data_IF_878573810338
#
_entry.id   IF_878573810338
#
_cell.length_a   1.000
_cell.length_b   1.000
_cell.length_c   1.000
_cell.angle_alpha   90.00
_cell.angle_beta   90.00
_cell.angle_gamma   90.00
#
_symmetry.space_group_name_H-M   'P 1'
#
loop_
_entity.id
_entity.type
_entity.pdbx_description
1 polymer ?
#
# COMPACT_ATOMS: atom_id res chain seq x y z
N UNK A 1 -2.39 -14.89 4.92
CA UNK A 1 -0.77 -13.79 4.70
C UNK A 1 -2.02 -12.66 5.95
N UNK A 2 -0.09 -11.92 6.26
CA UNK A 2 -0.50 -10.68 7.52
C UNK A 2 -0.41 -9.90 6.76
N UNK A 3 -0.84 -8.90 7.09
CA UNK A 3 -1.00 -7.25 6.26
C UNK A 3 -0.93 -6.34 7.82
N UNK A 4 0.16 -5.14 7.55
CA UNK A 4 1.09 -4.95 8.65
C UNK A 4 0.52 -3.34 8.02
N UNK A 5 -0.40 -2.96 8.82
CA UNK A 5 -0.36 -1.37 8.44
C UNK A 5 0.61 -0.04 9.44
N UNK A 6 1.46 0.31 8.95
CA UNK A 6 2.27 1.43 9.89
C UNK A 6 2.22 3.01 8.95
N UNK A 7 2.41 3.47 10.26
CA UNK A 7 2.85 5.11 10.05
C UNK A 7 3.40 5.47 8.42
N UNK A 8 3.16 6.51 7.68
CA UNK A 8 4.39 6.34 6.31
C UNK A 8 5.56 7.46 7.18
N UNK A 9 5.13 8.46 7.72
CA UNK A 9 5.91 9.38 8.40
C UNK A 9 5.77 9.17 9.67
N UNK A 10 6.59 8.26 10.44
CA UNK A 10 6.09 8.50 11.65
C UNK A 10 6.61 9.59 12.91
N UNK A 11 7.88 10.21 12.20
CA UNK A 11 9.06 11.30 12.86
C UNK A 11 8.41 12.43 12.37
N UNK A 12 7.48 12.84 11.62
CA UNK A 12 6.89 14.12 10.81
C UNK A 12 6.63 14.89 11.73
N UNK A 13 7.02 16.28 11.63
CA UNK A 13 6.65 17.29 12.82
C UNK A 13 5.22 17.48 12.68
N UNK A 14 4.39 17.40 11.69
CA UNK A 14 3.37 17.82 11.20
C UNK A 14 2.00 16.11 11.75
N UNK A 15 1.19 16.60 12.58
CA UNK A 15 0.41 15.63 13.27
C UNK A 15 -0.50 14.83 12.15
N UNK A 16 -0.67 15.81 11.30
CA UNK A 16 -1.77 15.41 9.99
C UNK A 16 -0.27 14.74 9.46
N UNK A 17 0.23 14.83 8.90
CA UNK A 17 1.32 14.26 7.99
C UNK A 17 1.50 12.34 8.83
N UNK A 18 1.83 12.48 9.83
CA UNK A 18 1.88 11.21 10.41
C UNK A 18 0.16 10.85 10.73
N UNK A 19 -0.92 11.49 10.49
CA UNK A 19 -1.98 10.71 10.57
C UNK A 19 -2.60 10.23 9.33
N UNK A 20 -2.55 10.92 8.52
CA UNK A 20 -3.03 10.78 7.10
C UNK A 20 -1.97 9.89 5.57
N UNK A 21 -0.83 9.41 6.23
CA UNK A 21 -0.49 8.34 5.67
C UNK A 21 0.02 7.77 5.97
N UNK A 22 -0.31 6.34 5.79
CA UNK A 22 -0.20 4.59 6.02
C UNK A 22 0.29 4.38 5.00
N UNK A 23 1.57 3.00 5.42
CA UNK A 23 2.57 2.41 4.55
C UNK A 23 1.56 1.02 4.97
N UNK A 24 1.18 -0.03 3.64
CA UNK A 24 0.27 -1.10 3.76
C UNK A 24 1.71 -1.77 3.44
N UNK A 25 2.29 -3.21 4.67
CA UNK A 25 3.42 -3.87 3.71
C UNK A 25 2.68 -5.67 3.91
N UNK A 26 2.95 -6.60 3.25
CA UNK A 26 2.52 -8.35 3.48
C UNK A 26 3.91 -8.68 3.47
N UNK A 27 4.07 -9.42 4.58
CA UNK A 27 5.81 -10.28 4.49
C UNK A 27 6.90 -9.22 4.68
N UNK A 28 6.93 -8.87 5.27
CA UNK A 28 8.09 -7.16 5.61
C UNK A 28 7.93 -6.24 3.96
N UNK A 29 7.34 -6.53 3.11
CA UNK A 29 7.76 -5.71 1.15
C UNK A 29 6.41 -4.90 1.69
N UNK A 30 6.74 -3.52 1.13
CA UNK A 30 5.78 -2.70 0.63
C UNK A 30 4.51 -2.98 -0.36
N UNK A 31 3.23 -3.11 -0.25
CA UNK A 31 2.25 -3.80 -1.01
C UNK A 31 0.72 -2.20 -1.63
N UNK A 32 1.07 -1.26 -0.79
CA UNK A 32 0.19 -0.16 -0.84
C UNK A 32 0.02 1.01 -0.21
N UNK A 33 -0.91 2.07 -0.11
CA UNK A 33 -0.65 2.52 0.91
C UNK A 33 -2.40 3.21 1.21
N UNK A 34 -2.40 3.60 2.65
CA UNK A 34 -4.13 4.88 2.90
C UNK A 34 -3.49 5.68 3.53
N UNK A 35 -4.32 6.81 2.12
CA UNK A 35 -3.71 8.00 2.39
C UNK A 35 -5.28 8.85 2.56
N UNK A 36 -5.59 9.48 3.70
CA UNK A 36 -6.71 10.93 3.72
C UNK A 36 -6.60 12.07 2.96
N UNK A 37 -7.63 12.31 1.64
CA UNK A 37 -7.63 13.22 0.77
C UNK A 37 -8.70 14.03 1.42
N UNK A 38 -8.11 15.25 1.90
CA UNK A 38 -8.65 16.24 2.36
C UNK A 38 -9.29 17.44 2.14
N UNK A 39 -8.67 17.84 0.27
CA UNK A 39 -8.95 18.39 -0.50
C UNK A 39 -10.22 17.98 -1.37
N UNK A 40 -10.94 16.43 -1.40
CA UNK A 40 -12.19 15.84 -1.88
C UNK A 40 -13.45 16.88 -1.77
N UNK A 41 -14.34 17.00 -2.33
CA UNK A 41 -15.46 18.27 -2.09
C UNK A 41 -16.42 17.42 -0.63
N UNK A 42 -16.17 15.87 -0.69
CA UNK A 42 -16.28 14.95 0.58
C UNK A 42 -14.52 14.43 1.27
N UNK A 43 -14.27 14.95 2.45
CA UNK A 43 -12.74 14.49 2.81
C UNK A 43 -13.27 12.78 3.05
N UNK A 44 -11.98 12.31 1.97
CA UNK A 44 -12.06 10.82 2.24
C UNK A 44 -11.02 9.98 1.70
N UNK A 45 -10.47 8.43 2.90
CA UNK A 45 -9.60 7.60 2.82
C UNK A 45 -9.52 7.00 1.68
N UNK A 46 -8.23 7.47 0.30
CA UNK A 46 -8.32 6.26 -0.17
C UNK A 46 -7.19 5.04 -0.21
N UNK A 47 -7.42 4.16 -0.71
CA UNK A 47 -6.32 2.50 -0.75
C UNK A 47 -6.27 2.72 -2.13
N UNK A 48 -5.14 2.34 -1.88
CA UNK A 48 -4.10 1.88 -3.54
C UNK A 48 -3.09 0.35 -3.15
N UNK A 49 -3.12 -0.45 -4.14
CA UNK A 49 -2.47 -1.32 -4.01
C UNK A 49 -1.35 -1.05 -5.30
N UNK A 50 -0.06 -0.94 -4.85
CA UNK A 50 1.42 -0.24 -5.77
C UNK A 50 1.89 -1.67 -6.21
N UNK A 51 1.42 -2.51 -6.23
CA UNK A 51 2.08 -4.14 -7.27
C UNK A 51 1.34 -4.33 -8.33
N UNK A 52 1.98 -4.11 -9.62
CA UNK A 52 1.45 -3.94 -10.95
C UNK A 52 1.67 -5.29 -11.85
N UNK A 53 1.06 -6.24 -11.43
CA UNK A 53 0.67 -7.68 -12.01
C UNK A 53 -1.13 -7.64 -12.67
N UNK A 54 -0.80 -7.14 -14.15
CA UNK A 54 -2.53 -7.87 -14.23
C UNK A 54 -3.35 -8.53 -13.14
N UNK A 55 -4.13 -8.60 -12.92
CA UNK A 55 -5.41 -8.70 -11.77
C UNK A 55 -6.95 -8.56 -12.85
N UNK A 56 -7.20 -9.54 -13.42
CA UNK A 56 -9.00 -8.91 -14.36
C UNK A 56 -10.12 -8.85 -12.73
N UNK A 57 -10.61 -7.56 -12.42
CA UNK A 57 -11.86 -8.12 -11.98
C UNK A 57 -10.99 -8.30 -10.37
N UNK A 58 -10.02 -7.27 -10.18
CA UNK A 58 -9.72 -7.05 -8.90
C UNK A 58 -9.25 -5.59 -8.61
N UNK A 59 -10.00 -4.97 -7.94
CA UNK A 59 -10.12 -3.41 -7.80
C UNK A 59 -8.66 -3.28 -7.15
N UNK A 60 -7.26 -2.40 -7.90
CA UNK A 60 -5.99 -2.19 -7.13
C UNK A 60 -6.20 -0.38 -6.47
N UNK A 61 -7.44 0.42 -6.35
CA UNK A 61 -7.18 1.46 -5.23
C UNK A 61 -8.66 1.87 -5.45
N UNK A 62 -9.14 2.82 -4.51
CA UNK A 62 -10.72 2.58 -3.87
C UNK A 62 -10.84 4.39 -2.63
N UNK A 63 -11.82 4.51 -2.41
CA UNK A 63 -12.19 5.39 -1.63
C UNK A 63 -13.32 4.82 -0.34
N UNK A 64 -13.27 5.32 1.03
CA UNK A 64 -13.86 4.65 2.16
C UNK A 64 -14.14 5.88 2.86
N UNK A 65 -15.02 6.09 3.78
CA UNK A 65 -15.37 7.47 4.66
C UNK A 65 -14.79 7.36 5.54
N UNK A 66 -13.48 6.45 6.02
CA UNK A 66 -12.66 6.20 7.41
C UNK A 66 -11.88 5.11 6.84
N UNK A 67 -10.69 5.09 7.70
CA UNK A 67 -8.84 4.57 7.57
C UNK A 67 -9.43 3.15 7.73
N UNK A 68 -9.97 2.55 9.16
CA UNK A 68 -10.63 1.48 8.92
C UNK A 68 -11.45 0.97 7.82
N UNK A 69 -12.16 1.36 7.14
CA UNK A 69 -13.40 0.73 5.95
C UNK A 69 -12.26 0.98 5.21
N UNK A 70 -10.93 1.83 4.56
CA UNK A 70 -9.84 1.79 3.54
C UNK A 70 -9.62 0.57 3.91
N UNK A 71 -8.91 0.58 5.05
CA UNK A 71 -7.73 -1.12 5.19
C UNK A 71 -8.79 -2.03 5.36
N UNK A 72 -9.91 -2.20 5.66
CA UNK A 72 -11.00 -3.49 5.16
C UNK A 72 -11.13 -3.78 3.63
N UNK A 73 -11.06 -2.53 3.12
CA UNK A 73 -11.15 -2.53 1.56
C UNK A 73 -9.83 -2.64 0.85
N UNK A 74 -8.69 -2.27 1.22
CA UNK A 74 -7.54 -2.59 0.92
C UNK A 74 -7.56 -4.22 1.55
N UNK A 75 -7.95 -4.83 2.36
CA UNK A 75 -7.60 -6.23 3.02
C UNK A 75 -8.02 -6.83 2.13
N UNK A 76 -9.46 -6.83 1.69
CA UNK A 76 -10.31 -7.27 0.53
C UNK A 76 -10.14 -7.63 -0.58
N UNK A 77 -9.29 -6.54 -1.11
CA UNK A 77 -8.86 -6.38 -2.06
C UNK A 77 -7.42 -7.31 -2.40
N UNK A 78 -6.55 -7.07 -1.44
CA UNK A 78 -5.27 -7.80 -1.16
C UNK A 78 -5.78 -9.29 -0.93
N UNK A 79 -6.53 -9.70 -0.01
CA UNK A 79 -7.06 -11.35 -0.15
C UNK A 79 -7.44 -11.78 -1.47
N UNK A 80 -7.86 -11.87 -2.22
CA UNK A 80 -8.60 -11.71 -3.58
C UNK A 80 -7.14 -11.30 -4.89
N UNK A 81 -6.76 -10.55 -4.72
CA UNK A 81 -5.41 -10.22 -5.68
C UNK A 81 -4.24 -11.26 -5.49
N UNK A 82 -3.38 -11.53 -3.76
CA UNK A 82 -2.18 -12.15 -3.77
C UNK A 82 -1.98 -13.47 -4.01
N UNK A 83 -3.43 -14.21 -3.97
CA UNK A 83 -3.48 -15.70 -4.54
C UNK A 83 -3.59 -15.54 -6.11
N UNK A 84 -3.89 -14.57 -6.80
CA UNK A 84 -3.92 -14.32 -8.11
C UNK A 84 -3.19 -13.90 -8.84
N UNK A 85 -2.31 -13.65 -8.52
CA UNK A 85 -0.76 -13.08 -8.69
C UNK A 85 0.50 -14.50 -8.55
N UNK A 86 -0.03 -15.28 -7.86
CA UNK A 86 0.59 -16.98 -7.41
C UNK A 86 2.13 -16.62 -6.91
N UNK A 87 2.59 -17.72 -6.50
CA UNK A 87 4.42 -17.65 -5.52
C UNK A 87 4.87 -17.05 -6.32
N UNK A 88 5.05 -17.74 -7.30
CA UNK A 88 6.20 -17.65 -8.73
C UNK A 88 5.77 -16.02 -8.80
N UNK A 89 5.33 -15.36 -8.91
CA UNK A 89 5.24 -14.08 -9.37
C UNK A 89 5.33 -13.24 -7.84
N UNK A 90 5.29 -13.22 -7.01
CA UNK A 90 5.15 -12.78 -5.78
C UNK A 90 6.56 -12.77 -5.88
N UNK A 91 7.33 -14.02 -5.86
CA UNK A 91 8.80 -13.97 -5.48
C UNK A 91 9.64 -13.02 -6.45
N UNK A 92 9.12 -13.11 -7.51
CA UNK A 92 9.98 -12.45 -8.45
C UNK A 92 9.85 -10.83 -8.44
N UNK A 93 8.24 -10.45 -7.50
CA UNK A 93 8.27 -9.09 -7.16
C UNK A 93 9.01 -8.89 -6.39
N UNK A 94 9.07 -9.36 -5.22
CA UNK A 94 10.21 -9.31 -4.33
C UNK A 94 11.49 -8.94 -4.55
N UNK A 95 11.62 -9.60 -5.37
CA UNK A 95 13.25 -9.37 -5.85
C UNK A 95 13.17 -8.39 -6.69
N UNK A 96 12.31 -7.85 -7.14
CA UNK A 96 12.34 -6.49 -8.12
C UNK A 96 12.56 -5.10 -6.70
N UNK A 97 11.76 -5.35 -6.45
CA UNK A 97 11.91 -4.16 -4.96
C UNK A 97 13.01 -4.26 -4.13
N UNK A 98 13.59 -5.21 -4.01
CA UNK A 98 15.08 -5.21 -3.19
C UNK A 98 15.77 -4.90 -4.36
N UNK A 99 15.57 -4.81 -5.85
CA UNK A 99 16.57 -4.51 -6.55
C UNK A 99 16.63 -2.99 -6.38
N UNK A 100 15.06 -2.42 -6.82
CA UNK A 100 14.96 -0.59 -6.42
C UNK A 100 15.05 -0.38 -5.44
N UNK A 101 15.02 -0.32 -3.90
CA UNK A 101 15.60 -0.53 -3.10
C UNK A 101 17.01 -0.03 -3.08
N UNK A 102 17.60 -1.44 -3.40
CA UNK A 102 19.15 -1.09 -3.20
C UNK A 102 19.48 0.08 -4.33
N UNK A 103 19.15 0.21 -5.68
CA UNK A 103 19.44 1.28 -6.45
C UNK A 103 19.09 2.60 -5.20
N UNK A 104 18.07 2.67 -5.11
CA UNK A 104 17.61 4.08 -4.79
C UNK A 104 18.60 4.35 -3.32
N UNK A 105 18.79 3.54 -2.61
CA UNK A 105 20.30 3.57 -1.88
C UNK A 105 21.68 4.00 -2.24
N UNK A 106 21.82 3.44 -3.80
CA UNK A 106 22.95 3.64 -4.02
C UNK A 106 23.30 4.96 -4.82
N UNK A 107 22.20 5.59 -4.90
CA UNK A 107 21.65 7.29 -5.62
C UNK A 107 21.71 8.22 -5.14
N UNK A 108 22.13 7.83 -2.93
CA UNK A 108 21.40 8.72 -2.54
C UNK A 108 22.76 9.52 -2.06
N UNK A 109 24.11 8.70 -2.64
CA UNK A 109 25.51 8.70 -2.29
C UNK A 109 26.18 9.02 -3.20
#
# INVERSE_FOLDING_TARGET
MSLILSRTYPDDEDEKNREYFWTVTSEGVYVGSIVYQGTMPKPMWQWSVTVQYPSPGVAKHGLADSRENAAKAFRSAWDKYRPAIGDDRWLQWIKHVELVDARAKAKRY
#
